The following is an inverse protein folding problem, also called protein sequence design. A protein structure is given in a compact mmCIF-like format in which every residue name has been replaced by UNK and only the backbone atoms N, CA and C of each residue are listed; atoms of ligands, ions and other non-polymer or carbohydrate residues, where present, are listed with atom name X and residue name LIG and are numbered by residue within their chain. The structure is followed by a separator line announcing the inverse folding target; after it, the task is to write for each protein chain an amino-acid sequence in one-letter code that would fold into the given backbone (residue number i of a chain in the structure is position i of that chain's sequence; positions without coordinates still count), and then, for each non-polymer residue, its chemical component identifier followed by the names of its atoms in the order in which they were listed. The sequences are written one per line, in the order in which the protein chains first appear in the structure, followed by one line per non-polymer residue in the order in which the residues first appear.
data_IF_346037681572
#
_entry.id   IF_346037681572
#
_cell.length_a   1.000
_cell.length_b   1.000
_cell.length_c   1.000
_cell.angle_alpha   90.00
_cell.angle_beta   90.00
_cell.angle_gamma   90.00
#
_symmetry.space_group_name_H-M   'P 1'
#
loop_
_entity.id
_entity.type
_entity.pdbx_description
1 polymer ?
#
# COMPACT_ATOMS: atom_id res chain seq x y z
N UNK A 1 19.51 -17.08 2.55
CA UNK A 1 19.05 -16.25 1.37
C UNK A 1 18.06 -16.85 0.66
N UNK A 2 18.44 -17.90 -0.06
CA UNK A 2 17.82 -18.67 -1.31
C UNK A 2 16.17 -19.00 -0.56
N UNK A 3 16.52 -19.44 0.67
CA UNK A 3 15.31 -20.15 1.63
C UNK A 3 13.89 -18.98 1.64
N UNK A 4 14.83 -18.15 2.23
CA UNK A 4 13.76 -16.65 2.25
C UNK A 4 13.34 -16.45 1.55
N UNK A 5 13.56 -16.20 0.29
CA UNK A 5 13.08 -15.23 -0.70
C UNK A 5 11.82 -16.45 -1.76
N UNK A 6 11.90 -17.84 -1.46
CA UNK A 6 10.98 -18.87 -2.26
C UNK A 6 9.47 -18.69 -1.10
N UNK A 7 9.57 -18.38 0.20
CA UNK A 7 8.86 -18.02 1.47
C UNK A 7 8.04 -17.11 0.91
N UNK A 8 8.74 -15.73 1.21
CA UNK A 8 8.18 -14.47 0.53
C UNK A 8 7.49 -14.68 -0.38
N UNK A 9 7.88 -15.25 -1.85
CA UNK A 9 7.43 -14.82 -2.82
C UNK A 9 5.66 -15.54 -2.89
N UNK A 10 6.11 -17.00 -2.01
CA UNK A 10 4.63 -17.79 -1.63
C UNK A 10 3.90 -17.03 -1.02
N UNK A 11 4.07 -16.41 0.15
CA UNK A 11 3.05 -15.01 0.95
C UNK A 11 2.84 -14.51 -0.15
N UNK A 12 3.70 -13.70 -1.19
CA UNK A 12 3.56 -12.68 -1.73
C UNK A 12 1.62 -13.20 -2.96
N UNK A 13 1.99 -14.38 -3.24
CA UNK A 13 1.38 -15.16 -4.24
C UNK A 13 0.09 -15.51 -3.41
N UNK A 14 0.08 -16.00 -2.68
CA UNK A 14 -1.55 -16.70 -1.89
C UNK A 14 -2.02 -15.40 -1.46
N UNK A 15 -1.45 -14.53 -0.64
CA UNK A 15 -2.18 -12.98 0.01
C UNK A 15 -2.93 -12.41 -1.58
N UNK A 16 -1.94 -12.51 -2.45
CA UNK A 16 -2.59 -11.50 -4.05
C UNK A 16 -3.90 -12.63 -4.14
N UNK A 17 -3.86 -14.02 -4.39
CA UNK A 17 -5.04 -14.52 -4.72
C UNK A 17 -6.33 -14.18 -3.54
N UNK A 18 -6.07 -14.30 -2.00
CA UNK A 18 -6.92 -14.19 -1.61
C UNK A 18 -7.41 -12.35 -1.24
N UNK A 19 -6.96 -11.26 -2.14
CA UNK A 19 -6.74 -10.16 -2.07
C UNK A 19 -8.00 -10.22 -3.43
N UNK A 20 -7.89 -10.82 -4.34
CA UNK A 20 -8.15 -10.70 -5.76
C UNK A 20 -9.70 -11.34 -6.10
N UNK A 21 -9.69 -12.57 -4.81
CA UNK A 21 -11.19 -13.47 -5.10
C UNK A 21 -11.94 -12.89 -4.32
N UNK A 22 -11.26 -12.02 -3.21
CA UNK A 22 -12.35 -10.78 -2.20
C UNK A 22 -13.02 -9.63 -2.91
N UNK A 23 -12.24 -9.04 -3.99
CA UNK A 23 -12.29 -7.91 -4.87
C UNK A 23 -13.11 -8.51 -5.67
N UNK A 24 -13.02 -10.01 -6.19
CA UNK A 24 -14.34 -9.97 -7.04
C UNK A 24 -15.37 -10.28 -7.08
N UNK A 25 -15.52 -10.52 -5.53
CA UNK A 25 -16.75 -10.58 -4.87
C UNK A 25 -17.01 -9.60 -4.18
N UNK A 26 -16.56 -8.18 -3.87
CA UNK A 26 -17.23 -7.47 -3.36
C UNK A 26 -17.37 -6.01 -4.47
N UNK A 27 -16.34 -6.27 -5.48
CA UNK A 27 -16.74 -5.27 -6.76
C UNK A 27 -18.25 -5.35 -7.60
N UNK A 28 -18.82 -4.60 -8.13
CA UNK A 28 -20.02 -4.74 -8.71
C UNK A 28 -20.18 -5.46 -9.73
N UNK A 29 -20.31 -6.95 -10.34
CA UNK A 29 -20.45 -7.35 -12.12
C UNK A 29 -20.34 -6.17 -13.18
N UNK A 30 -19.23 -6.11 -14.03
CA UNK A 30 -18.86 -5.28 -15.37
C UNK A 30 -20.08 -5.37 -15.90
N UNK A 31 -21.32 -5.88 -15.89
CA UNK A 31 -22.61 -6.51 -16.58
C UNK A 31 -23.64 -5.41 -15.63
N UNK A 32 -23.67 -5.05 -14.59
CA UNK A 32 -24.50 -4.51 -13.54
C UNK A 32 -24.52 -2.71 -14.36
N UNK A 33 -25.70 -2.69 -13.95
CA UNK A 33 -26.31 -1.24 -14.39
C UNK A 33 -25.90 -0.17 -13.18
N UNK A 34 -24.97 0.61 -13.26
CA UNK A 34 -24.59 1.61 -15.17
C UNK A 34 -23.40 1.13 -15.51
N UNK A 35 -23.01 -0.25 -16.75
CA UNK A 35 -21.99 -1.00 -16.81
C UNK A 35 -20.86 -0.29 -17.23
N UNK A 36 -21.01 1.25 -17.53
CA UNK A 36 -19.38 1.70 -17.94
C UNK A 36 -18.70 1.94 -16.42
N UNK A 37 -19.51 2.44 -14.98
CA UNK A 37 -18.85 2.93 -14.63
C UNK A 37 -18.02 1.07 -13.86
N UNK A 38 -18.83 -0.04 -13.52
CA UNK A 38 -18.07 -0.85 -13.18
C UNK A 38 -17.20 -1.70 -13.75
N UNK A 39 -16.98 -1.70 -15.23
CA UNK A 39 -16.38 -1.86 -16.18
C UNK A 39 -15.18 -1.28 -15.83
N UNK A 40 -15.19 -0.11 -15.55
CA UNK A 40 -13.95 1.21 -15.31
C UNK A 40 -13.08 0.60 -14.21
N UNK A 41 -13.86 0.79 -13.18
CA UNK A 41 -13.87 0.26 -11.54
C UNK A 41 -12.78 -1.00 -11.85
N UNK A 42 -13.34 -2.24 -12.31
CA UNK A 42 -12.45 -3.62 -12.47
C UNK A 42 -11.86 -3.59 -13.51
N UNK A 43 -11.60 -2.70 -14.61
CA UNK A 43 -10.32 -2.66 -15.35
C UNK A 43 -9.23 -1.92 -14.97
N UNK A 44 -9.33 -0.45 -13.93
CA UNK A 44 -8.10 -0.71 -12.86
C UNK A 44 -7.50 -1.56 -11.90
N UNK A 45 -8.74 -1.99 -11.24
CA UNK A 45 -8.69 -2.92 -9.98
C UNK A 45 -7.59 -4.01 -10.46
N UNK A 46 -8.31 -5.10 -11.67
CA UNK A 46 -7.64 -6.20 -12.01
C UNK A 46 -6.37 -5.60 -13.28
N UNK A 47 -6.02 -4.28 -13.55
CA UNK A 47 -4.94 -4.59 -14.29
C UNK A 47 -3.55 -5.04 -14.14
N UNK A 48 -3.42 -6.20 -12.37
CA UNK A 48 -2.40 -6.43 -11.61
C UNK A 48 -1.87 -5.85 -10.54
N UNK A 49 -0.55 -6.19 -9.94
CA UNK A 49 -0.13 -5.45 -8.93
C UNK A 49 -0.01 -6.61 -7.62
N UNK A 50 0.84 -6.14 -7.08
CA UNK A 50 1.49 -7.07 -6.21
C UNK A 50 0.78 -7.25 -4.81
N UNK A 51 -0.27 -6.38 -4.60
CA UNK A 51 -1.44 -6.20 -3.60
C UNK A 51 -0.63 -6.27 -2.28
N UNK A 52 0.02 -5.49 -2.91
CA UNK A 52 0.94 -5.19 -0.67
C UNK A 52 0.44 -5.16 0.02
N UNK A 53 -0.36 -3.57 -0.11
CA UNK A 53 -1.54 -3.33 1.52
C UNK A 53 -2.20 -4.48 1.80
N UNK A 54 -2.99 -5.29 1.15
CA UNK A 54 -3.40 -6.13 1.64
C UNK A 54 -2.55 -7.45 2.02
N UNK A 55 -1.88 -7.75 2.14
CA UNK A 55 -0.66 -8.50 2.21
C UNK A 55 -0.33 -7.75 3.67
N UNK A 56 0.57 -7.03 3.91
CA UNK A 56 0.51 -6.01 4.85
C UNK A 56 -0.49 -5.96 5.64
N UNK A 57 -1.52 -5.86 5.88
CA UNK A 57 -3.14 -5.90 6.61
C UNK A 57 -3.10 -7.25 7.15
N UNK A 58 -3.23 -8.18 6.07
CA UNK A 58 -3.44 -9.42 6.63
C UNK A 58 -2.14 -10.22 7.46
N UNK A 59 -1.47 -9.67 6.85
CA UNK A 59 0.04 -10.39 7.75
C UNK A 59 0.20 -9.65 9.31
N UNK A 60 0.16 -8.08 9.41
CA UNK A 60 -0.13 -7.94 10.88
C UNK A 60 -1.77 -7.89 12.02
N UNK A 61 -2.04 -8.33 11.07
CA UNK A 61 -3.73 -9.57 11.46
C UNK A 61 -2.84 -10.80 12.14
N UNK A 62 -2.23 -11.77 11.04
CA UNK A 62 -1.72 -12.86 11.57
C UNK A 62 -0.97 -12.83 12.79
N UNK A 63 0.34 -11.77 12.50
CA UNK A 63 1.32 -11.76 13.83
C UNK A 63 0.19 -11.58 15.34
N UNK A 64 -0.38 -10.77 15.50
CA UNK A 64 -1.29 -10.10 15.92
C UNK A 64 -1.98 -11.44 17.22
N UNK A 65 -2.36 -11.91 16.24
CA UNK A 65 -3.31 -13.51 16.59
C UNK A 65 -2.51 -14.70 17.11
N UNK A 66 -1.24 -14.15 16.58
CA UNK A 66 -0.29 -15.85 16.71
C UNK A 66 0.16 -15.08 18.32
N UNK A 67 0.88 -14.19 18.04
CA UNK A 67 0.93 -13.81 19.48
C UNK A 67 0.10 -13.41 20.64
N UNK A 68 -1.08 -13.62 20.90
CA UNK A 68 -2.21 -13.25 21.55
C UNK A 68 -2.74 -15.04 21.97
N UNK A 69 -2.31 -15.77 20.93
CA UNK A 69 -2.14 -16.83 21.19
C UNK A 69 -1.34 -17.95 21.94
N UNK A 70 -0.09 -17.47 22.04
CA UNK A 70 1.22 -17.94 22.46
C UNK A 70 1.19 -17.82 23.97
N UNK A 71 0.61 -16.22 24.69
CA UNK A 71 0.32 -16.35 25.76
C UNK A 71 -0.81 -17.32 26.11
N UNK A 72 -1.67 -17.49 25.42
CA UNK A 72 -2.78 -18.71 26.02
C UNK A 72 -2.34 -19.65 25.90
N UNK A 73 -2.34 -20.90 26.62
CA UNK A 73 -1.65 -22.76 26.17
C UNK A 73 -2.13 -22.76 24.65
N UNK A 74 -0.89 -23.11 24.27
CA UNK A 74 -1.17 -23.76 22.63
C UNK A 74 -2.60 -24.34 21.99
N UNK A 75 -3.35 -23.64 21.53
CA UNK A 75 -4.14 -24.12 19.91
C UNK A 75 -3.82 -23.89 18.85
N UNK A 76 -4.50 -25.02 18.14
CA UNK A 76 -4.25 -25.05 16.68
C UNK A 76 -4.17 -24.42 15.75
N UNK A 77 -4.62 -22.82 16.21
CA UNK A 77 -4.72 -21.57 15.42
C UNK A 77 -3.97 -20.44 15.34
N UNK A 78 -2.68 -20.87 15.83
CA UNK A 78 -1.95 -19.56 15.89
C UNK A 78 -1.09 -19.29 14.59
N UNK A 79 -0.98 -19.29 13.73
CA UNK A 79 -0.70 -19.00 11.95
C UNK A 79 -2.02 -18.98 11.17
N UNK A 80 -3.21 -19.24 11.69
CA UNK A 80 -4.30 -18.52 10.74
C UNK A 80 -4.96 -16.85 10.69
N UNK A 81 -5.46 -16.68 9.45
CA UNK A 81 -5.30 -15.25 9.42
C UNK A 81 -6.58 -14.91 10.42
N UNK A 82 -6.87 -13.43 10.61
CA UNK A 82 -8.64 -13.60 11.18
C UNK A 82 -9.26 -13.56 10.59
N UNK A 83 -10.61 -14.04 10.46
CA UNK A 83 -11.82 -14.41 9.52
C UNK A 83 -12.40 -13.06 9.00
N UNK A 84 -12.24 -13.10 8.01
CA UNK A 84 -12.92 -11.74 6.98
C UNK A 84 -11.71 -10.16 7.26
N UNK A 85 -10.90 -10.42 7.22
CA UNK A 85 -9.62 -9.72 7.63
C UNK A 85 -9.48 -9.34 5.83
N UNK A 86 -9.41 -10.42 5.07
CA UNK A 86 -9.38 -9.88 3.63
C UNK A 86 -10.30 -8.84 3.24
N UNK A 87 -11.73 -8.88 3.45
CA UNK A 87 -12.13 -7.59 3.46
C UNK A 87 -11.40 -6.14 3.28
N UNK A 88 -11.06 -6.34 4.98
CA UNK A 88 -10.55 -4.65 4.96
C UNK A 88 -9.23 -4.80 4.21
N UNK A 89 -8.38 -5.57 3.39
CA UNK A 89 -7.33 -5.51 2.78
C UNK A 89 -7.93 -5.55 1.28
N UNK A 90 -8.96 -5.94 0.65
CA UNK A 90 -9.56 -5.00 -0.27
C UNK A 90 -9.94 -4.13 0.00
N UNK A 91 -10.85 -3.35 0.79
CA UNK A 91 -10.87 -2.14 0.70
C UNK A 91 -9.82 -1.02 0.65
N UNK A 92 -8.60 -1.47 1.08
CA UNK A 92 -7.04 -0.32 1.50
C UNK A 92 -6.28 -0.77 0.02
N UNK A 93 -7.10 -2.03 -0.97
CA UNK A 93 -6.72 -1.98 -2.60
C UNK A 93 -7.64 -1.38 -3.34
N UNK A 94 -8.72 -1.17 -2.87
CA UNK A 94 -9.72 -0.28 -3.54
C UNK A 94 -9.31 1.12 -3.39
N UNK A 95 -9.14 1.62 -2.59
CA UNK A 95 -8.20 2.80 -1.62
C UNK A 95 -6.90 3.71 -2.55
N UNK A 96 -6.08 2.57 -2.41
CA UNK A 96 -5.34 2.50 -3.59
C UNK A 96 -5.22 2.43 -5.31
N UNK A 97 -5.84 2.27 -5.73
CA UNK A 97 -6.71 1.90 -6.82
C UNK A 97 -7.22 3.38 -7.04
N UNK A 98 -7.85 3.46 -6.30
CA UNK A 98 -8.89 4.90 -6.43
C UNK A 98 -7.84 6.15 -6.94
N UNK A 99 -6.67 6.09 -6.00
CA UNK A 99 -5.81 6.90 -5.94
C UNK A 99 -4.56 7.30 -7.59
N UNK A 100 -4.41 6.04 -8.09
CA UNK A 100 -3.89 5.51 -9.14
C UNK A 100 -4.85 6.11 -10.27
N UNK A 101 -6.35 5.70 -10.30
CA UNK A 101 -6.96 6.10 -11.22
C UNK A 101 -6.92 7.69 -11.54
N UNK A 102 -7.07 8.26 -10.77
CA UNK A 102 -6.95 9.68 -10.46
C UNK A 102 -5.49 10.71 -10.97
N UNK A 103 -4.48 9.43 -10.51
CA UNK A 103 -2.92 10.14 -10.87
C UNK A 103 -2.49 10.33 -12.05
N UNK A 104 -3.69 9.17 -12.76
CA UNK A 104 -3.27 8.31 -14.06
C UNK A 104 -3.49 10.12 -15.66
N UNK A 105 -4.84 10.91 -14.87
CA UNK A 105 -5.78 11.60 -15.72
C UNK A 105 -4.79 12.92 -16.11
N UNK A 106 -5.49 13.47 -17.14
CA UNK A 106 -4.03 14.38 -17.85
C UNK A 106 -4.33 15.69 -16.94
N UNK A 107 -5.14 16.01 -15.93
CA UNK A 107 -4.94 17.17 -14.90
C UNK A 107 -3.75 16.93 -13.91
N UNK A 108 -3.39 15.49 -13.51
CA UNK A 108 -2.07 14.72 -12.62
C UNK A 108 -0.93 14.37 -13.49
N UNK A 109 -0.75 13.07 -13.58
CA UNK A 109 0.53 12.53 -13.92
C UNK A 109 0.48 12.72 -15.88
N UNK A 110 -0.85 12.30 -16.09
CA UNK A 110 -1.33 12.50 -17.81
C UNK A 110 -0.21 11.09 -17.99
N UNK A 111 -0.79 9.86 -17.28
CA UNK A 111 -0.09 8.44 -17.73
C UNK A 111 -1.04 7.60 -18.82
N UNK A 112 -0.77 7.34 -19.89
CA UNK A 112 -1.55 6.73 -21.16
C UNK A 112 -1.24 5.28 -20.89
N UNK A 113 -0.15 4.34 -19.77
CA UNK A 113 -0.14 3.64 -19.86
C UNK A 113 0.02 3.29 -18.46
N UNK A 114 -0.80 2.11 -17.11
CA UNK A 114 0.25 1.53 -16.25
C UNK A 114 0.13 0.13 -16.15
N UNK A 115 0.99 0.11 -15.63
CA UNK A 115 0.85 -2.33 -15.69
C UNK A 115 1.15 -2.76 -16.85
N UNK A 116 1.66 -1.96 -17.80
CA UNK A 116 1.59 -1.80 -19.25
C UNK A 116 -0.30 -2.23 -20.22
N UNK A 117 -1.22 -1.84 -19.71
CA UNK A 117 -2.11 -1.55 -20.14
C UNK A 117 -2.95 0.00 -20.41
N UNK A 118 -3.46 0.21 -21.41
CA UNK A 118 -4.21 1.64 -21.29
C UNK A 118 -5.24 1.91 -19.91
N UNK A 119 -4.31 3.32 -19.43
CA UNK A 119 -4.96 3.94 -17.83
C UNK A 119 -6.49 3.78 -18.51
N UNK A 120 -7.36 4.21 -17.01
CA UNK A 120 -9.09 4.19 -16.72
C UNK A 120 -9.19 5.52 -17.89
N UNK A 121 -8.48 6.66 -17.95
CA UNK A 121 -9.34 7.38 -18.54
C UNK A 121 -8.37 7.69 -20.12
N UNK A 122 -8.05 6.35 -20.35
CA UNK A 122 -7.91 6.08 -22.21
C UNK A 122 -8.42 5.56 -22.67
N UNK A 123 -8.85 4.29 -21.64
CA UNK A 123 -9.94 3.28 -21.79
C UNK A 123 -11.39 3.53 -22.07
N UNK A 124 -11.70 4.72 -20.97
CA UNK A 124 -13.61 4.85 -20.42
C UNK A 124 -13.50 6.40 -20.85
N UNK A 125 -12.27 7.28 -20.68
CA UNK A 125 -12.53 8.56 -21.02
C UNK A 125 -12.95 9.08 -19.51
N UNK A 126 -12.06 10.88 -19.56
CA UNK A 126 -12.15 11.01 -18.57
C UNK A 126 -12.87 11.34 -17.47
N UNK A 127 -14.41 11.69 -17.75
CA UNK A 127 -15.68 11.68 -17.29
C UNK A 127 -15.86 10.00 -16.18
N UNK A 128 -15.46 9.24 -16.65
CA UNK A 128 -15.64 8.09 -16.16
C UNK A 128 -14.81 7.39 -15.37
N UNK A 129 -13.48 7.90 -15.60
CA UNK A 129 -12.32 7.85 -14.66
C UNK A 129 -12.02 8.47 -13.61
N UNK A 130 -12.69 9.65 -13.29
CA UNK A 130 -12.90 10.16 -12.16
C UNK A 130 -14.11 10.11 -11.70
N UNK A 131 -15.03 8.69 -12.33
CA UNK A 131 -16.12 8.96 -11.52
C UNK A 131 -15.89 7.55 -10.89
N UNK A 132 -15.18 6.72 -11.63
CA UNK A 132 -14.36 5.29 -11.12
C UNK A 132 -13.82 5.80 -10.05
N UNK A 133 -12.69 6.35 -9.88
CA UNK A 133 -12.22 6.61 -8.52
C UNK A 133 -12.94 7.15 -7.53
N UNK A 134 -13.78 7.94 -7.31
CA UNK A 134 -14.65 8.15 -6.96
C UNK A 134 -16.05 6.58 -6.08
N UNK A 135 -16.50 6.46 -7.25
CA UNK A 135 -16.65 5.21 -6.48
C UNK A 135 -15.95 3.66 -5.97
N UNK A 136 -15.14 3.58 -6.19
CA UNK A 136 -13.76 2.65 -5.54
C UNK A 136 -13.91 3.02 -4.11
N UNK A 137 -13.37 4.53 -3.86
CA UNK A 137 -13.33 5.28 -2.39
C UNK A 137 -14.59 5.11 -1.91
N UNK A 138 -15.60 5.22 -2.51
CA UNK A 138 -17.00 4.99 -1.45
C UNK A 138 -17.39 3.54 -1.44
N UNK A 139 -17.18 2.53 -2.45
CA UNK A 139 -17.30 1.38 -2.31
C UNK A 139 -16.17 0.86 -1.10
N UNK A 140 -14.94 1.08 -0.83
CA UNK A 140 -14.02 0.77 -0.18
C UNK A 140 -14.81 1.38 1.67
N UNK A 141 -14.94 2.26 1.73
CA UNK A 141 -15.56 2.74 2.94
C UNK A 141 -17.10 2.31 3.83
N UNK A 142 -17.96 1.51 2.61
CA UNK A 142 -19.09 0.78 2.33
C UNK A 142 -18.11 -0.13 2.98
N UNK A 143 -17.53 -0.88 2.16
CA UNK A 143 -16.89 -2.61 2.86
C UNK A 143 -16.43 -2.27 4.23
N UNK A 144 -15.74 -0.95 4.65
CA UNK A 144 -15.27 -1.03 6.14
C UNK A 144 -16.19 -1.03 6.95
N UNK A 145 -17.22 -0.36 6.32
CA UNK A 145 -18.27 -0.09 7.77
C UNK A 145 -19.17 -1.49 7.61
N UNK A 146 -18.64 -2.46 7.00
CA UNK A 146 -19.25 -4.03 6.96
C UNK A 146 -18.64 -4.80 7.86
N UNK A 147 -16.96 -4.79 7.46
CA UNK A 147 -15.98 -5.75 8.46
C UNK A 147 -16.28 -6.80 9.73
N UNK A 148 -16.18 -7.78 9.97
CA UNK A 148 -16.26 -8.59 11.03
C UNK A 148 -15.70 -8.68 12.51
N UNK A 149 -15.61 -7.38 13.04
CA UNK A 149 -14.72 -6.79 14.05
C UNK A 149 -15.91 -5.99 14.89
N UNK A 150 -15.66 -5.42 16.36
CA UNK A 150 -16.25 -4.81 17.50
C UNK A 150 -16.19 -3.71 16.37
N UNK A 151 -17.48 -3.03 16.97
CA UNK A 151 -18.03 -1.57 16.42
C UNK A 151 -17.04 -1.25 17.00
N UNK A 152 -16.25 -0.91 17.75
CA UNK A 152 -15.11 0.04 18.61
C UNK A 152 -14.07 0.06 17.90
N UNK A 153 -13.22 -1.04 17.19
CA UNK A 153 -12.07 -1.63 15.88
C UNK A 153 -12.82 -0.99 14.96
N UNK A 154 -14.32 -1.20 14.63
CA UNK A 154 -14.38 -0.83 13.67
C UNK A 154 -14.40 0.58 12.73
N UNK A 155 -14.94 1.26 14.02
CA UNK A 155 -14.58 3.17 14.01
C UNK A 155 -13.04 3.20 14.26
N UNK A 156 -12.32 2.70 14.86
CA UNK A 156 -11.01 3.48 15.04
C UNK A 156 -10.25 2.59 13.44
N UNK A 157 -10.77 2.04 12.82
CA UNK A 157 -10.28 1.38 11.74
C UNK A 157 -10.56 2.68 10.62
N UNK A 158 -11.65 2.61 10.57
CA UNK A 158 -12.36 3.94 9.56
C UNK A 158 -11.58 5.28 9.76
N UNK A 159 -11.26 5.49 10.98
CA UNK A 159 -10.66 6.62 11.28
C UNK A 159 -9.44 6.72 10.87
N UNK A 160 -8.49 5.75 11.32
CA UNK A 160 -7.05 5.45 10.76
C UNK A 160 -6.51 5.50 9.14
N UNK A 161 -7.91 5.22 8.38
CA UNK A 161 -7.52 4.97 6.75
C UNK A 161 -8.05 6.44 6.31
N UNK A 162 -9.26 6.62 7.29
CA UNK A 162 -9.81 8.45 6.26
C UNK A 162 -8.35 9.14 6.79
N UNK A 163 -7.69 9.27 8.09
CA UNK A 163 -6.63 10.28 8.15
C UNK A 163 -5.76 9.78 7.23
N UNK A 164 -5.20 8.21 6.63
CA UNK A 164 -4.26 8.13 5.98
C UNK A 164 -4.69 8.29 4.89
N UNK A 165 -5.81 8.56 4.04
CA UNK A 165 -6.13 9.08 2.53
C UNK A 165 -6.67 10.41 2.59
N UNK A 166 -6.51 11.06 3.88
CA UNK A 166 -6.81 12.60 3.92
C UNK A 166 -5.88 13.29 3.65
N UNK A 167 -6.46 15.26 3.97
CA UNK A 167 -5.55 15.79 3.64
C UNK A 167 -3.99 16.50 4.60
N UNK A 168 -4.26 16.00 5.56
CA UNK A 168 -3.54 16.18 6.71
C UNK A 168 -2.55 14.94 7.11
N UNK A 169 -1.01 14.83 6.98
CA UNK A 169 -0.20 13.97 6.79
C UNK A 169 -0.68 12.95 5.84
N UNK A 170 -1.57 12.77 5.01
CA UNK A 170 -2.25 11.83 4.21
C UNK A 170 -2.16 12.03 2.70
N UNK A 171 -2.82 10.68 2.29
CA UNK A 171 -2.28 11.04 0.98
C UNK A 171 -2.45 12.17 -0.29
N UNK A 172 -4.03 12.30 0.24
CA UNK A 172 -3.85 13.58 -0.87
C UNK A 172 -3.35 14.77 -0.37
N UNK A 173 -3.24 15.26 0.74
CA UNK A 173 -2.05 15.95 1.15
C UNK A 173 -0.82 16.16 0.57
N UNK A 174 -0.39 14.94 0.50
CA UNK A 174 1.39 14.29 -0.12
C UNK A 174 1.21 14.50 -1.49
N UNK A 175 0.03 14.42 -2.16
CA UNK A 175 -0.25 14.58 -3.70
C UNK A 175 -0.01 16.32 -3.98
N UNK A 176 -1.42 16.86 -2.86
CA UNK A 176 -0.76 18.41 -2.95
C UNK A 176 0.82 18.63 -2.94
N UNK A 177 1.52 18.67 -2.13
CA UNK A 177 2.35 19.04 -2.32
C UNK A 177 3.46 18.78 -3.04
N UNK A 178 3.22 17.35 -3.26
CA UNK A 178 3.83 16.70 -4.96
C UNK A 178 3.55 17.37 -5.52
N UNK A 179 2.46 18.21 -6.12
CA UNK A 179 2.21 18.66 -7.81
C UNK A 179 3.04 20.28 -7.15
N UNK A 180 3.02 21.37 -6.03
CA UNK A 180 3.44 22.11 -5.32
C UNK A 180 4.88 22.39 -5.79
N UNK A 181 5.37 21.21 -5.51
CA UNK A 181 6.97 21.13 -5.36
C UNK A 181 7.17 20.40 -7.06
N UNK A 182 6.11 20.04 -8.04
CA UNK A 182 6.81 20.38 -9.31
C UNK A 182 7.65 21.94 -9.92
N UNK A 183 8.66 21.70 -10.65
CA UNK A 183 9.12 22.68 -11.35
C UNK A 183 10.03 23.15 -10.39
N UNK A 184 10.25 22.96 -8.96
CA UNK A 184 11.09 23.69 -7.66
C UNK A 184 11.76 22.58 -7.38
N UNK A 185 12.73 23.22 -6.24
CA UNK A 185 14.46 22.46 -5.64
C UNK A 185 13.56 22.30 -4.32
N UNK A 186 12.29 21.38 -4.20
CA UNK A 186 12.12 21.09 -2.66
C UNK A 186 13.23 20.63 -1.79
N UNK A 187 13.37 21.33 -0.36
CA UNK A 187 14.40 20.76 0.55
C UNK A 187 13.74 18.96 1.09
N UNK A 188 14.97 18.52 1.84
CA UNK A 188 14.40 16.97 2.34
C UNK A 188 13.55 16.96 3.06
N UNK A 189 12.64 17.92 3.83
CA UNK A 189 12.15 18.12 4.67
C UNK A 189 10.43 18.21 3.66
N UNK A 190 10.46 18.66 2.86
CA UNK A 190 9.13 18.52 1.79
C UNK A 190 9.53 17.18 0.96
N UNK A 191 11.02 16.99 0.82
CA UNK A 191 10.57 15.51 -0.13
C UNK A 191 10.07 14.50 0.79
N UNK A 192 10.71 14.21 2.55
CA UNK A 192 10.27 13.12 3.22
C UNK A 192 8.80 13.59 3.52
N UNK A 193 8.21 14.94 3.63
CA UNK A 193 6.38 14.98 3.77
C UNK A 193 5.98 14.45 2.23
N UNK A 194 6.07 14.69 1.37
CA UNK A 194 5.64 13.69 0.27
C UNK A 194 5.75 12.36 -0.34
N UNK A 195 6.94 11.59 0.82
CA UNK A 195 6.89 10.12 0.82
C UNK A 195 6.16 9.60 1.76
N UNK A 196 6.12 10.35 3.27
CA UNK A 196 5.65 10.05 4.12
C UNK A 196 3.73 9.98 3.73
N UNK A 197 2.91 11.19 3.23
CA UNK A 197 2.15 11.39 3.67
C UNK A 197 1.39 11.08 1.60
N UNK A 198 2.25 11.02 0.92
CA UNK A 198 1.61 10.11 -0.72
C UNK A 198 1.49 8.69 -0.13
N UNK A 199 2.70 7.99 -0.02
CA UNK A 199 2.81 6.40 -0.13
C UNK A 199 2.89 6.04 1.30
N UNK A 200 3.36 6.21 2.53
CA UNK A 200 3.84 5.30 3.49
C UNK A 200 2.69 5.66 4.31
N UNK A 201 2.08 7.15 4.04
CA UNK A 201 0.84 6.74 5.12
C UNK A 201 -0.39 5.58 4.88
N UNK A 202 -0.78 5.25 3.86
CA UNK A 202 -1.61 4.15 3.50
C UNK A 202 -0.99 2.63 3.61
N UNK A 203 0.12 2.54 3.48
CA UNK A 203 1.22 1.40 3.76
C UNK A 203 1.24 1.64 5.36
N UNK A 204 1.18 2.25 6.32
CA UNK A 204 1.05 2.08 7.47
C UNK A 204 0.09 2.34 7.76
N UNK A 205 -1.52 2.93 7.36
CA UNK A 205 -2.70 2.55 7.85
C UNK A 205 -2.99 0.97 7.59
N UNK A 206 -2.66 0.17 6.72
CA UNK A 206 -2.55 -1.44 6.09
C UNK A 206 -2.14 -1.89 7.33
N UNK A 207 -1.22 -1.82 7.70
CA UNK A 207 -0.42 -2.50 8.89
C UNK A 207 -1.14 -2.13 10.34
N UNK A 208 -1.04 -1.35 10.44
CA UNK A 208 -2.27 -0.90 11.73
C UNK A 208 -3.45 -1.00 11.85
N UNK A 209 -4.05 -1.09 10.54
CA UNK A 209 -5.78 -1.58 10.76
C UNK A 209 -5.93 -2.68 10.50
N UNK A 210 -4.61 -3.67 9.90
CA UNK A 210 -4.72 -4.91 10.48
C UNK A 210 -4.23 -5.54 11.68
N UNK A 211 -3.44 -4.83 12.68
CA UNK A 211 -3.14 -5.00 14.07
C UNK A 211 -4.66 -4.45 14.67
N UNK A 212 -5.40 -3.86 14.47
CA UNK A 212 -6.49 -3.48 15.30
C UNK A 212 -7.57 -4.21 14.74
N UNK A 213 -8.04 -4.93 13.79
CA UNK A 213 -8.83 -5.79 13.06
C UNK A 213 -8.50 -7.18 14.22
N UNK A 214 -7.14 -7.86 14.53
CA UNK A 214 -7.11 -8.89 15.42
C UNK A 214 -6.63 -8.63 16.90
N UNK A 215 -7.68 -7.32 17.16
CA UNK A 215 -7.08 -6.77 18.73
C UNK A 215 -6.20 -6.25 19.03
N UNK A 216 -5.29 -5.49 18.81
CA UNK A 216 -4.16 -5.40 19.02
C UNK A 216 -4.11 -4.39 20.24
N UNK A 217 -3.28 -4.43 21.09
CA UNK A 217 -3.08 -3.24 22.23
C UNK A 217 -2.87 -2.13 21.88
N UNK A 218 -2.62 -1.06 22.37
CA UNK A 218 -2.20 0.37 22.35
C UNK A 218 -0.69 -0.01 21.93
N UNK A 219 0.36 -0.45 22.68
CA UNK A 219 1.64 -0.91 22.64
C UNK A 219 1.63 -1.67 20.96
N UNK A 220 1.35 -2.45 20.86
CA UNK A 220 1.02 -3.39 19.54
C UNK A 220 0.78 -2.15 18.56
N UNK A 221 0.15 -1.33 18.29
CA UNK A 221 -0.35 0.21 17.48
C UNK A 221 0.70 0.77 17.44
N UNK A 222 1.32 1.31 18.43
CA UNK A 222 2.50 1.69 18.49
C UNK A 222 3.60 1.14 17.36
N UNK A 223 4.06 -0.06 18.00
CA UNK A 223 5.37 -0.35 16.99
C UNK A 223 4.46 -1.20 15.67
N UNK A 224 3.70 -0.87 15.36
CA UNK A 224 3.09 -1.49 13.90
C UNK A 224 2.94 0.14 12.96
N UNK A 225 2.89 1.19 13.96
CA UNK A 225 2.91 2.39 13.19
C UNK A 225 4.50 2.61 12.80
N UNK A 226 5.34 2.37 13.81
CA UNK A 226 6.67 2.75 13.65
C UNK A 226 7.24 1.86 12.19
N UNK A 227 7.20 0.72 12.34
CA UNK A 227 6.80 -0.72 10.93
C UNK A 227 6.79 -0.35 10.05
N UNK A 228 5.45 0.27 9.96
CA UNK A 228 4.62 1.03 9.10
C UNK A 228 5.25 2.22 8.13
N UNK A 229 5.36 2.78 9.08
CA UNK A 229 6.12 4.29 8.77
C UNK A 229 7.59 4.58 8.15
N UNK A 230 8.42 3.39 8.78
CA UNK A 230 9.43 3.02 7.88
C UNK A 230 9.48 2.23 6.79
N UNK A 231 8.61 1.22 6.64
CA UNK A 231 8.91 0.37 5.07
C UNK A 231 8.18 1.47 4.10
N UNK A 232 7.11 1.93 4.63
CA UNK A 232 6.50 3.06 3.60
C UNK A 232 7.76 3.84 3.24
N UNK A 233 8.56 4.58 3.85
CA UNK A 233 9.66 5.75 3.25
C UNK A 233 11.00 4.56 2.65
N UNK A 234 11.18 3.55 3.30
CA UNK A 234 11.83 2.42 2.58
C UNK A 234 11.55 2.42 0.91
N UNK A 235 10.40 2.02 0.78
CA UNK A 235 9.69 1.45 -0.48
C UNK A 235 9.65 2.89 -1.26
N UNK A 236 9.93 3.90 -1.09
CA UNK A 236 9.40 5.20 -2.16
C UNK A 236 10.93 5.63 -2.20
N UNK A 237 11.93 5.67 -1.24
CA UNK A 237 13.22 5.33 -1.46
C UNK A 237 13.74 5.01 -2.38
N UNK A 238 13.74 3.64 -2.30
CA UNK A 238 13.47 2.27 -3.25
C UNK A 238 13.04 2.37 -4.99
N UNK A 239 11.75 3.41 -4.78
CA UNK A 239 10.89 3.47 -5.91
C UNK A 239 11.91 4.56 -6.83
N UNK A 240 12.52 5.80 -6.14
CA UNK A 240 13.30 7.14 -6.67
C UNK A 240 14.35 6.28 -7.10
N UNK A 241 15.20 5.45 -6.70
CA UNK A 241 16.29 4.56 -6.93
C UNK A 241 16.13 3.47 -7.88
N UNK A 242 14.79 2.90 -8.48
CA UNK A 242 14.44 2.24 -9.38
C UNK A 242 14.17 2.88 -10.52
N UNK A 243 13.33 4.31 -10.40
CA UNK A 243 13.40 5.04 -11.69
C UNK A 243 14.31 5.79 -12.10
N UNK A 244 15.52 5.88 -11.69
CA UNK A 244 16.53 6.32 -12.00
C UNK A 244 17.13 5.60 -12.72
N UNK A 245 17.42 4.06 -12.26
CA UNK A 245 18.02 2.78 -12.97
C UNK A 245 17.62 2.01 -13.85
N UNK A 246 16.16 2.16 -13.62
CA UNK A 246 15.51 0.81 -14.96
C UNK A 246 14.95 1.49 -15.74
N UNK A 247 14.33 0.60 -17.05
CA UNK A 247 14.03 0.73 -18.14
C UNK A 247 12.74 1.20 -18.06
N UNK A 248 12.00 1.87 -18.95
CA UNK A 248 10.46 1.74 -19.55
C UNK A 248 9.65 0.60 -19.19
N UNK A 249 10.34 -0.71 -20.01
CA UNK A 249 9.93 -1.96 -20.19
C UNK A 249 9.87 -2.56 -18.79
N UNK A 250 10.86 -2.27 -18.28
CA UNK A 250 10.81 -2.86 -16.27
C UNK A 250 10.20 -2.35 -15.43
N UNK A 251 9.42 -1.49 -15.61
CA UNK A 251 8.87 -0.02 -14.75
C UNK A 251 7.70 -0.91 -15.06
N UNK A 252 7.36 -1.01 -16.56
CA UNK A 252 5.78 -1.26 -16.70
C UNK A 252 5.04 0.50 -16.81
N UNK A 253 5.75 1.42 -16.50
CA UNK A 253 5.10 2.54 -16.99
C UNK A 253 6.80 3.92 -17.71
N UNK A 254 6.18 4.87 -17.93
CA UNK A 254 7.21 5.63 -18.52
C UNK A 254 8.32 6.20 -17.53
N UNK A 255 9.50 5.29 -17.91
CA UNK A 255 10.49 5.91 -16.40
C UNK A 255 11.47 7.22 -17.31
N UNK A 256 11.68 7.90 -16.07
CA UNK A 256 12.39 8.96 -16.19
C UNK A 256 11.50 10.50 -16.09
N UNK A 257 10.36 9.86 -15.42
CA UNK A 257 8.94 11.28 -15.38
C UNK A 257 9.46 12.30 -14.45
N UNK A 258 10.31 11.57 -13.62
CA UNK A 258 10.55 12.30 -12.19
C UNK A 258 11.87 13.33 -12.33
N UNK A 259 12.70 12.75 -13.32
CA UNK A 259 13.53 13.80 -13.91
C UNK A 259 12.97 14.53 -15.49
N UNK A 260 12.01 14.38 -15.73
CA UNK A 260 11.36 15.52 -16.70
C UNK A 260 10.55 16.50 -16.36
N UNK A 261 10.25 16.03 -15.10
CA UNK A 261 9.34 17.04 -14.11
C UNK A 261 10.53 17.89 -13.11
N UNK A 262 11.92 17.64 -13.10
CA UNK A 262 12.58 17.80 -12.23
C UNK A 262 11.93 17.82 -10.84
N UNK A 263 11.50 16.46 -10.61
CA UNK A 263 11.16 16.53 -9.04
C UNK A 263 12.25 15.84 -8.61
N UNK A 264 12.31 16.31 -7.47
CA UNK A 264 13.18 16.16 -6.50
C UNK A 264 13.28 14.86 -6.07
N UNK A 265 14.19 13.89 -5.86
CA UNK A 265 14.02 11.92 -5.25
C UNK A 265 14.95 11.75 -4.25
N UNK A 266 15.39 11.33 -3.63
CA UNK A 266 16.49 10.80 -2.43
C UNK A 266 17.61 10.68 -3.36
N UNK A 267 18.00 9.74 -4.46
CA UNK A 267 19.25 9.80 -5.44
C UNK A 267 19.75 11.37 -6.15
N UNK A 268 18.69 12.25 -6.01
CA UNK A 268 19.24 13.87 -6.45
C UNK A 268 20.08 14.19 -5.58
N UNK A 269 19.35 13.88 -4.28
CA UNK A 269 19.95 14.93 -2.77
C UNK A 269 21.13 13.84 -2.28
N UNK A 270 21.09 12.75 -2.21
CA UNK A 270 22.19 11.99 -1.55
C UNK A 270 23.18 10.78 -2.50
N UNK A 271 22.70 10.97 -3.76
CA UNK A 271 22.93 9.64 -4.35
C UNK A 271 22.34 8.39 -4.35
N UNK A 272 23.05 7.33 -5.07
CA UNK A 272 22.28 6.15 -5.40
C UNK A 272 22.28 5.29 -3.98
N UNK A 273 23.62 5.11 -3.78
CA UNK A 273 24.11 4.14 -2.88
C UNK A 273 24.23 4.84 -1.12
N UNK A 274 23.75 5.76 -1.02
CA UNK A 274 23.50 6.43 0.39
C UNK A 274 21.85 6.46 0.63
N UNK A 275 21.08 6.28 -0.64
CA UNK A 275 19.69 6.19 -0.84
C UNK A 275 19.48 4.95 -0.46
N UNK A 276 20.15 3.61 -0.73
CA UNK A 276 19.94 2.41 -0.91
C UNK A 276 20.16 2.16 0.60
N UNK A 277 21.24 2.94 1.67
CA UNK A 277 22.02 2.36 2.99
C UNK A 277 20.76 2.90 3.79
N UNK A 278 19.90 4.32 3.69
CA UNK A 278 18.76 4.91 4.17
C UNK A 278 17.88 3.92 4.21
N UNK A 279 17.08 3.32 3.24
CA UNK A 279 16.18 2.32 2.92
C UNK A 279 16.92 1.23 3.60
N UNK A 280 17.88 0.72 3.79
CA UNK A 280 18.26 -0.47 4.73
C UNK A 280 18.01 -0.26 5.92
N UNK A 281 18.78 0.58 6.37
CA UNK A 281 18.71 1.25 8.01
C UNK A 281 17.27 1.51 8.58
N UNK A 282 16.23 2.10 7.61
CA UNK A 282 14.73 2.03 7.87
C UNK A 282 14.12 0.67 7.78
N UNK A 283 14.56 -0.19 7.06
CA UNK A 283 14.08 -1.62 7.23
C UNK A 283 14.87 -2.04 8.99
N UNK A 284 15.66 -2.00 9.11
CA UNK A 284 16.21 -2.61 9.98
C UNK A 284 15.39 -2.08 10.91
N UNK A 285 15.31 -0.68 11.30
CA UNK A 285 14.53 -0.37 12.68
C UNK A 285 13.28 -0.29 12.52
N UNK A 286 12.39 -0.94 11.54
CA UNK A 286 11.45 -1.78 11.16
C UNK A 286 11.25 -3.21 11.56
N UNK A 287 12.22 -4.01 11.67
CA UNK A 287 12.59 -5.04 12.09
C UNK A 287 12.67 -5.14 13.06
N UNK A 288 13.26 -4.06 14.09
CA UNK A 288 13.55 -3.72 15.33
C UNK A 288 12.47 -3.90 16.69
N UNK A 289 11.29 -3.21 15.76
CA UNK A 289 9.84 -3.17 16.37
C UNK A 289 9.28 -4.17 16.56
N UNK A 290 9.30 -5.06 15.88
CA UNK A 290 8.66 -6.43 15.99
C UNK A 290 9.71 -7.73 16.35
N UNK A 291 10.34 -7.30 17.11
CA UNK A 291 11.24 -8.43 17.56
C UNK A 291 10.72 -9.13 19.06
N UNK A 292 9.41 -8.44 19.85
CA UNK A 292 8.94 -8.96 20.99
C UNK A 292 7.82 -9.86 20.31
N UNK A 293 7.73 -10.22 19.19
CA UNK A 293 6.25 -11.08 18.76
C UNK A 293 7.26 -12.17 18.13
N UNK A 294 8.97 -12.18 18.52
CA UNK A 294 9.29 -13.31 17.63
C UNK A 294 9.41 -13.95 16.36
N UNK A 295 9.07 -15.60 16.02
CA UNK A 295 8.60 -16.01 15.11
C UNK A 295 7.31 -15.35 14.25
N UNK A 296 6.48 -14.89 15.10
CA UNK A 296 5.23 -14.78 14.75
C UNK A 296 5.33 -13.69 13.76
N UNK A 297 6.13 -12.64 13.88
CA UNK A 297 7.24 -11.84 13.16
C UNK A 297 7.68 -11.83 12.08
N UNK A 298 7.99 -13.37 11.91
CA UNK A 298 9.40 -13.26 10.64
C UNK A 298 8.71 -12.74 9.35
N UNK A 299 7.47 -13.08 9.26
CA UNK A 299 6.77 -12.97 7.48
C UNK A 299 6.52 -11.08 7.30
N UNK A 300 6.69 -10.47 8.31
CA UNK A 300 6.19 -9.11 8.20
C UNK A 300 7.92 -8.68 8.24
N UNK A 301 8.90 -9.08 8.70
CA UNK A 301 10.83 -8.84 8.61
C UNK A 301 10.67 -9.21 7.25
N UNK A 302 10.23 -10.30 6.64
CA UNK A 302 11.52 -11.12 5.29
C UNK A 302 10.62 -10.05 4.31
N UNK A 303 8.92 -9.77 4.41
CA UNK A 303 8.22 -8.89 3.45
C UNK A 303 9.03 -7.53 3.34
N UNK A 304 9.65 -6.80 4.24
CA UNK A 304 10.34 -5.66 4.77
C UNK A 304 11.16 -5.31 4.00
N UNK A 305 12.09 -6.45 4.62
CA UNK A 305 13.87 -6.67 3.22
C UNK A 305 13.65 -7.05 2.00
N UNK A 306 12.50 -8.00 1.81
CA UNK A 306 11.92 -7.81 -0.08
C UNK A 306 11.57 -6.78 -0.37
N UNK A 307 11.06 -5.70 0.63
CA UNK A 307 10.96 -4.23 -0.32
C UNK A 307 12.05 -3.35 -0.77
N UNK A 308 13.12 -3.84 -0.10
CA UNK A 308 14.27 -2.88 -0.54
C UNK A 308 15.37 -3.33 -1.04
N UNK A 309 15.28 -5.31 -1.21
CA UNK A 309 16.10 -6.07 -2.20
C UNK A 309 15.43 -6.23 -3.53
N UNK A 310 14.59 -5.46 -3.55
CA UNK A 310 13.73 -5.40 -5.04
C UNK A 310 14.61 -4.82 -6.04
N UNK A 311 15.06 -5.67 -7.37
CA UNK A 311 15.83 -5.75 -7.89
C UNK A 311 14.77 -5.56 -9.53
N UNK A 312 13.84 -5.48 -9.57
CA UNK A 312 12.96 -5.62 -10.52
C UNK A 312 11.38 -5.37 -9.91
#
# INVERSE_FOLDING_TARGET
MLYCDAMVKQVLEQGREAADIVLEQLLPPASEHPTAIHQAMRHSVFAGGKRLRPILCMEAGRMIRAASVAGAQSGSHAGSLPAGIEQLGAALEMLHTYSLIHDDLPALDNDDLRRGRPTCHKAFGEAIAILAGDALQTQAYEVLAQIACPAEARVAIIREVAHATGTIDGMIGGQVVDLEAEHKKPDLATLEYIHRSKTAALITASVVSGGMYAGATVADIGRLRTYGQSIGLAFQIVDDVLDLTQTSEQLGKTAGKDKAAEKATYPALFGIEESIHQAETLVEKACAELNEYGEAASTLKDLAHYLVERKK
#
